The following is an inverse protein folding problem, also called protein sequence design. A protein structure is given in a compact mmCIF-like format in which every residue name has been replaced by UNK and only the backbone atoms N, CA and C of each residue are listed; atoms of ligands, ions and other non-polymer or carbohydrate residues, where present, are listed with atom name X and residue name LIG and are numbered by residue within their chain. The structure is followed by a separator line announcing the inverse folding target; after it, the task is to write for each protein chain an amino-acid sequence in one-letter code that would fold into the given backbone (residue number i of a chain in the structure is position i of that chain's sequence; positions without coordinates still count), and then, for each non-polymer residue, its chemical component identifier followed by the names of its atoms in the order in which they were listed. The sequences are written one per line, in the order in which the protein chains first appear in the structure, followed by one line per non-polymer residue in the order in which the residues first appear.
data_IF_820032149010
#
_entry.id   IF_820032149010
#
_cell.length_a   1.000
_cell.length_b   1.000
_cell.length_c   1.000
_cell.angle_alpha   90.00
_cell.angle_beta   90.00
_cell.angle_gamma   90.00
#
_symmetry.space_group_name_H-M   'P 1'
#
loop_
_entity.id
_entity.type
_entity.pdbx_description
1 polymer ?
#
# COMPACT_ATOMS: atom_id res chain seq x y z
N UNK A 1 -0.94 2.66 1.41
CA UNK A 1 -2.05 1.82 1.79
C UNK A 1 -3.02 1.24 0.47
N UNK A 2 -2.06 0.51 -0.38
CA UNK A 2 -3.20 0.13 -1.70
C UNK A 2 -3.36 -1.29 -1.60
N UNK A 3 -4.48 -1.33 -2.40
CA UNK A 3 -4.53 -3.35 -2.16
C UNK A 3 -3.96 -3.93 -2.96
N UNK A 4 -3.67 -5.08 -2.27
CA UNK A 4 -2.92 -6.26 -3.24
C UNK A 4 -3.01 -6.58 -4.27
N UNK A 5 -3.94 -6.53 -5.19
CA UNK A 5 -4.73 -6.60 -6.19
C UNK A 5 -4.14 -5.65 -7.38
N UNK A 6 -3.85 -4.54 -6.52
CA UNK A 6 -3.67 -2.98 -7.47
C UNK A 6 -1.87 -3.05 -7.37
N UNK A 7 -1.63 -3.48 -5.96
CA UNK A 7 -0.10 -3.77 -6.14
C UNK A 7 0.58 -4.91 -7.11
N UNK A 8 0.01 -6.07 -7.07
CA UNK A 8 0.26 -7.16 -7.88
C UNK A 8 0.36 -6.56 -9.15
N UNK A 9 -0.97 -5.97 -9.57
CA UNK A 9 -1.13 -5.45 -10.75
C UNK A 9 0.07 -4.48 -11.56
N UNK A 10 0.81 -3.60 -10.71
CA UNK A 10 1.93 -2.95 -11.36
C UNK A 10 2.69 -3.54 -12.70
N UNK A 11 2.98 -2.51 -14.06
CA UNK A 11 4.25 -2.99 -14.37
C UNK A 11 5.51 -2.04 -13.69
N UNK A 12 6.77 -2.47 -14.37
CA UNK A 12 7.73 -1.64 -13.80
C UNK A 12 7.64 -0.14 -14.24
N UNK A 13 7.16 0.02 -15.52
CA UNK A 13 6.16 1.49 -15.56
C UNK A 13 5.59 2.20 -14.88
N UNK A 14 4.68 1.33 -13.85
CA UNK A 14 4.09 2.09 -12.91
C UNK A 14 4.77 2.49 -11.73
N UNK A 15 5.85 2.41 -11.71
CA UNK A 15 7.33 2.68 -10.58
C UNK A 15 7.63 3.82 -11.72
N UNK A 16 7.53 5.08 -11.38
CA UNK A 16 7.82 6.40 -12.19
C UNK A 16 8.08 7.43 -11.47
N UNK A 17 9.19 8.03 -11.95
CA UNK A 17 9.91 9.47 -11.36
C UNK A 17 8.77 10.70 -12.28
N UNK A 18 8.41 11.76 -11.14
CA UNK A 18 8.08 12.91 -11.68
C UNK A 18 8.78 13.69 -10.82
N UNK A 19 9.28 14.87 -11.67
CA UNK A 19 10.30 15.69 -10.81
C UNK A 19 11.01 15.17 -9.81
N UNK A 20 10.87 15.70 -8.46
CA UNK A 20 12.15 14.91 -7.30
C UNK A 20 11.48 13.78 -6.63
N UNK A 21 10.31 12.96 -7.28
CA UNK A 21 9.52 12.05 -6.59
C UNK A 21 9.23 10.86 -7.31
N UNK A 22 9.63 9.82 -6.56
CA UNK A 22 8.91 8.66 -7.17
C UNK A 22 7.46 8.38 -6.83
N UNK A 23 6.60 8.27 -7.84
CA UNK A 23 5.18 7.89 -8.03
C UNK A 23 4.78 6.18 -8.06
N UNK A 24 3.77 5.51 -7.37
CA UNK A 24 3.25 4.37 -7.67
C UNK A 24 2.05 4.92 -8.30
N UNK A 25 1.96 4.00 -9.83
CA UNK A 25 0.55 4.17 -10.47
C UNK A 25 -0.51 2.70 -10.66
N UNK A 26 -1.50 2.76 -9.23
CA UNK A 26 -2.14 1.78 -8.88
C UNK A 26 -3.20 1.24 -10.12
N UNK A 27 -3.59 0.33 -10.37
CA UNK A 27 -4.37 -0.20 -11.76
C UNK A 27 -5.65 -0.84 -10.77
N UNK A 28 -6.61 0.17 -10.35
CA UNK A 28 -7.80 0.05 -9.27
C UNK A 28 -8.70 -1.17 -10.06
N UNK A 29 -9.68 -1.57 -9.27
CA UNK A 29 -11.20 -2.09 -9.84
C UNK A 29 -11.89 -1.35 -11.00
N UNK A 30 -12.31 -1.74 -11.85
CA UNK A 30 -12.98 -0.80 -13.01
C UNK A 30 -12.45 -0.45 -13.97
N UNK A 31 -10.55 -0.49 -13.74
CA UNK A 31 -9.77 0.39 -15.06
C UNK A 31 -9.45 2.10 -13.84
N UNK A 32 -9.88 2.65 -13.18
CA UNK A 32 -9.22 3.11 -12.55
C UNK A 32 -7.87 3.83 -12.12
N UNK A 33 -7.36 4.34 -12.65
CA UNK A 33 -5.68 4.75 -12.39
C UNK A 33 -6.03 5.24 -10.84
N UNK A 34 -5.03 5.43 -10.24
CA UNK A 34 -4.73 5.85 -8.97
C UNK A 34 -3.35 6.24 -8.66
N UNK A 35 -2.28 7.32 -8.63
CA UNK A 35 -1.44 7.74 -8.29
C UNK A 35 -0.94 8.42 -6.85
N UNK A 36 0.20 7.89 -6.55
CA UNK A 36 0.63 7.96 -5.13
C UNK A 36 1.91 8.03 -5.11
N UNK A 37 2.42 9.46 -4.24
CA UNK A 37 4.27 9.32 -3.48
C UNK A 37 4.22 7.80 -3.32
N UNK A 38 5.53 7.30 -3.51
CA UNK A 38 5.87 6.37 -2.90
C UNK A 38 6.60 7.27 -1.87
N UNK A 39 6.45 6.57 -0.49
CA UNK A 39 7.45 6.98 0.59
C UNK A 39 8.71 6.27 0.41
N UNK A 40 9.53 6.99 0.68
CA UNK A 40 11.10 6.33 0.85
C UNK A 40 11.48 5.64 1.50
N UNK A 41 11.04 4.61 2.27
CA UNK A 41 11.35 3.50 2.67
C UNK A 41 10.71 2.62 0.92
N UNK A 42 9.25 2.29 0.72
CA UNK A 42 8.90 2.08 0.13
C UNK A 42 9.78 2.25 -1.06
N UNK A 43 10.41 3.22 -1.99
CA UNK A 43 11.22 3.88 -2.67
C UNK A 43 12.70 2.57 -2.84
N UNK A 44 13.49 2.95 -1.45
CA UNK A 44 14.33 2.14 -1.47
C UNK A 44 14.50 0.66 -1.81
N UNK A 45 13.07 -0.11 -0.95
CA UNK A 45 13.00 -1.64 -1.14
C UNK A 45 13.21 -1.47 -2.97
N UNK A 46 11.84 -1.05 -3.62
CA UNK A 46 11.56 -1.18 -5.19
C UNK A 46 13.13 -1.01 -5.91
N UNK A 47 13.82 0.12 -5.43
CA UNK A 47 15.21 0.07 -6.39
C UNK A 47 16.07 -1.21 -5.75
N UNK A 48 16.30 -1.80 -4.65
CA UNK A 48 17.02 -2.70 -4.66
C UNK A 48 16.33 -3.97 -4.89
N UNK A 49 14.96 -3.77 -5.22
CA UNK A 49 14.53 -5.08 -6.05
C UNK A 49 14.59 -4.85 -7.41
N UNK A 50 14.52 -3.76 -8.12
CA UNK A 50 15.04 -4.24 -8.95
C UNK A 50 15.96 -4.19 -9.57
N UNK A 51 17.45 -4.00 -8.58
CA UNK A 51 18.25 -3.76 -9.17
C UNK A 51 18.86 -5.45 -9.21
N UNK A 52 18.37 -6.07 -7.90
CA UNK A 52 19.15 -7.63 -8.05
C UNK A 52 18.17 -8.26 -9.06
N UNK A 53 16.39 -7.74 -9.62
CA UNK A 53 16.35 -8.46 -10.25
C UNK A 53 16.11 -8.05 -11.67
N UNK A 54 17.02 -7.27 -12.07
CA UNK A 54 17.26 -6.37 -13.30
C UNK A 54 16.27 -6.88 -14.34
N UNK A 55 15.41 -5.98 -13.98
CA UNK A 55 14.03 -5.99 -14.71
C UNK A 55 13.51 -4.47 -15.45
N UNK A 56 14.68 -3.78 -14.85
CA UNK A 56 14.14 -2.21 -14.90
C UNK A 56 13.59 -2.08 -16.52
N UNK A 57 14.72 -2.41 -17.22
CA UNK A 57 14.67 -2.07 -19.06
C UNK A 57 12.89 -3.06 -19.58
N UNK A 58 12.25 -4.21 -18.87
CA UNK A 58 11.36 -4.87 -19.12
C UNK A 58 9.92 -3.59 -18.37
N UNK A 59 9.75 -2.43 -19.29
CA UNK A 59 9.12 -1.28 -18.73
C UNK A 59 7.70 -2.18 -18.90
N UNK A 60 7.43 -3.03 -19.38
CA UNK A 60 5.67 -3.54 -19.52
C UNK A 60 5.66 -4.45 -18.88
N UNK A 61 6.48 -5.39 -18.80
CA UNK A 61 6.66 -6.49 -17.64
C UNK A 61 6.29 -6.26 -15.91
N UNK A 62 5.59 -7.43 -15.54
CA UNK A 62 5.08 -7.15 -14.52
C UNK A 62 5.96 -6.58 -13.36
N UNK A 63 6.28 -5.47 -12.31
CA UNK A 63 7.05 -5.21 -11.57
C UNK A 63 6.99 -6.10 -10.44
N UNK A 64 6.13 -6.59 -9.77
CA UNK A 64 6.59 -8.44 -9.18
C UNK A 64 6.16 -9.03 -9.82
N UNK A 65 7.09 -10.02 -9.44
CA UNK A 65 7.24 -11.63 -10.32
C UNK A 65 7.42 -12.75 -9.30
N UNK A 66 6.79 -13.82 -9.76
CA UNK A 66 6.87 -15.15 -9.14
C UNK A 66 8.67 -15.75 -9.25
N UNK A 67 8.62 -16.83 -8.25
CA UNK A 67 9.50 -17.40 -8.41
C UNK A 67 9.18 -18.89 -8.49
N UNK A 68 10.51 -19.57 -9.70
CA UNK A 68 10.12 -21.24 -9.81
C UNK A 68 10.56 -21.95 -8.70
N UNK A 69 10.55 -23.04 -9.01
CA UNK A 69 10.59 -24.07 -8.04
C UNK A 69 12.11 -24.19 -6.84
N UNK A 70 13.08 -23.53 -8.41
CA UNK A 70 14.33 -23.06 -7.73
C UNK A 70 14.47 -22.04 -7.52
N UNK A 71 14.08 -20.93 -6.80
CA UNK A 71 13.64 -20.05 -6.55
C UNK A 71 14.52 -18.80 -7.38
N UNK A 72 14.26 -19.04 -8.86
CA UNK A 72 14.62 -17.73 -9.73
C UNK A 72 13.70 -17.31 -9.74
N UNK A 73 13.47 -15.85 -10.14
CA UNK A 73 12.87 -14.97 -10.84
C UNK A 73 12.02 -14.96 -11.74
N UNK A 74 11.00 -15.48 -12.40
CA UNK A 74 10.17 -16.02 -13.71
C UNK A 74 9.97 -14.22 -14.20
N UNK A 75 9.43 -14.45 -15.42
CA UNK A 75 8.54 -13.31 -16.14
C UNK A 75 7.07 -13.47 -15.76
N UNK A 76 6.48 -14.07 -14.96
CA UNK A 76 5.19 -14.06 -14.34
C UNK A 76 4.98 -13.65 -13.40
N UNK A 77 3.92 -12.69 -13.23
CA UNK A 77 3.52 -11.96 -12.53
C UNK A 77 3.16 -12.59 -11.33
N UNK A 78 3.48 -11.95 -10.07
CA UNK A 78 3.28 -12.42 -8.55
C UNK A 78 1.76 -12.35 -8.68
N UNK A 79 0.99 -13.43 -8.27
CA UNK A 79 -0.32 -13.61 -8.35
C UNK A 79 -0.80 -13.00 -6.13
N UNK A 80 -2.17 -12.95 -6.13
CA UNK A 80 -2.08 -12.63 -4.78
C UNK A 80 -2.03 -13.36 -3.76
N UNK A 81 -2.48 -14.49 -4.20
CA UNK A 81 -2.68 -15.82 -3.31
C UNK A 81 -0.98 -15.96 -2.84
N UNK A 82 0.11 -16.06 -3.65
CA UNK A 82 1.67 -15.74 -3.66
C UNK A 82 2.00 -14.97 -2.63
N UNK A 83 1.55 -13.37 -2.59
CA UNK A 83 1.86 -12.46 -1.73
C UNK A 83 0.75 -13.15 -0.23
N UNK A 84 -0.37 -13.66 -0.15
CA UNK A 84 -0.73 -14.22 1.09
C UNK A 84 0.45 -14.91 1.51
N UNK A 85 0.43 -15.83 1.25
CA UNK A 85 1.44 -16.82 1.59
C UNK A 85 2.76 -16.81 2.13
N UNK A 86 3.53 -15.33 1.39
CA UNK A 86 4.73 -14.78 2.08
C UNK A 86 4.00 -13.81 3.74
N UNK A 87 3.59 -13.36 3.19
CA UNK A 87 2.74 -12.69 4.80
C UNK A 87 2.46 -13.18 5.87
N UNK A 88 1.85 -14.46 5.43
CA UNK A 88 1.37 -15.62 6.67
C UNK A 88 2.81 -16.08 7.41
N UNK A 89 3.44 -16.90 6.26
CA UNK A 89 4.86 -17.15 6.31
C UNK A 89 5.89 -16.39 7.18
N UNK A 90 5.77 -14.78 6.89
CA UNK A 90 6.69 -13.80 7.83
C UNK A 90 5.82 -13.37 9.28
N UNK A 91 4.46 -13.46 9.18
CA UNK A 91 3.93 -13.36 10.49
C UNK A 91 4.28 -14.45 11.32
N UNK A 92 4.08 -15.55 11.35
CA UNK A 92 4.63 -16.70 11.79
C UNK A 92 6.19 -16.78 12.28
N UNK A 93 6.87 -16.51 11.42
CA UNK A 93 8.45 -16.17 12.00
C UNK A 93 8.51 -14.91 12.91
N UNK A 94 7.70 -13.90 12.63
CA UNK A 94 7.75 -12.53 13.75
C UNK A 94 6.49 -12.47 14.87
N UNK A 95 6.14 -13.86 15.15
CA UNK A 95 5.28 -14.08 16.16
C UNK A 95 3.51 -13.27 16.06
N UNK A 96 2.95 -13.44 15.10
CA UNK A 96 2.15 -12.33 14.69
C UNK A 96 1.10 -13.24 14.64
N UNK A 97 -0.52 -12.83 15.01
CA UNK A 97 -1.18 -12.88 15.07
C UNK A 97 -1.94 -13.69 13.87
N UNK A 98 -2.13 -14.82 13.78
CA UNK A 98 -2.71 -16.22 12.33
C UNK A 98 -3.65 -15.31 11.94
N UNK A 99 -4.42 -14.34 11.99
CA UNK A 99 -5.72 -13.87 11.27
C UNK A 99 -4.92 -12.83 10.30
N UNK A 100 -3.04 -12.24 10.91
CA UNK A 100 -2.58 -11.55 10.18
C UNK A 100 -2.30 -11.35 8.36
N UNK A 101 -2.91 -10.59 7.68
CA UNK A 101 -2.89 -11.07 5.79
C UNK A 101 -2.86 -9.45 5.08
N UNK A 102 -2.98 -9.82 3.89
CA UNK A 102 -2.71 -8.26 3.24
C UNK A 102 -3.69 -6.93 3.91
N UNK A 103 -5.14 -7.46 4.04
CA UNK A 103 -5.75 -5.87 4.74
C UNK A 103 -5.44 -5.98 6.04
N UNK A 104 -4.54 -6.36 6.68
CA UNK A 104 -4.64 -5.99 8.04
C UNK A 104 -3.44 -4.51 7.74
N UNK A 105 -2.54 -4.93 7.05
CA UNK A 105 -1.72 -3.99 6.85
C UNK A 105 -2.14 -2.61 5.91
N UNK A 106 -3.47 -2.64 5.50
CA UNK A 106 -4.18 -1.65 4.74
C UNK A 106 -4.94 -0.97 5.84
N UNK A 107 -5.06 -1.79 6.74
CA UNK A 107 -5.79 -1.05 7.87
C UNK A 107 -4.95 -0.59 8.85
N UNK A 108 -3.77 -1.27 9.21
CA UNK A 108 -2.90 -0.30 9.90
C UNK A 108 -2.15 0.87 9.61
N UNK A 109 -1.55 0.92 7.94
CA UNK A 109 -1.41 1.97 7.38
C UNK A 109 -2.83 3.29 7.54
N UNK A 110 -3.86 2.90 7.51
CA UNK A 110 -4.88 4.19 7.67
C UNK A 110 -4.70 4.49 9.03
N UNK A 111 -5.14 3.62 10.30
CA UNK A 111 -5.20 3.43 11.43
C UNK A 111 -4.47 4.51 12.19
N UNK A 112 -2.86 3.86 11.48
CA UNK A 112 -1.66 5.23 12.41
C UNK A 112 -1.50 6.21 11.19
N UNK A 113 -1.76 6.88 10.39
CA UNK A 113 -2.28 7.71 9.79
C UNK A 113 -3.03 8.63 10.35
N UNK A 114 -4.41 8.10 10.59
CA UNK A 114 -5.71 9.17 11.23
C UNK A 114 -4.43 9.58 12.54
N UNK A 115 -3.66 8.28 13.73
CA UNK A 115 -3.33 8.57 14.69
C UNK A 115 -2.67 10.16 15.27
N UNK A 116 -2.06 10.06 13.36
CA UNK A 116 -0.58 10.73 13.80
C UNK A 116 -1.41 12.28 13.01
N UNK A 117 -2.48 12.45 12.86
CA UNK A 117 -3.42 13.77 12.67
C UNK A 117 -3.03 14.04 11.33
N UNK A 118 -3.05 13.14 10.37
CA UNK A 118 -4.22 12.86 8.78
C UNK A 118 -5.13 13.23 8.91
N UNK A 119 -5.55 13.85 8.14
CA UNK A 119 -7.37 13.61 7.75
C UNK A 119 -8.06 12.64 7.10
N UNK A 120 -9.49 12.39 7.32
CA UNK A 120 -9.79 11.25 7.15
C UNK A 120 -10.07 11.19 5.39
N UNK A 121 -9.93 12.65 4.74
CA UNK A 121 -10.39 13.03 3.32
C UNK A 121 -9.46 12.35 3.29
N UNK A 122 -7.87 12.62 3.52
CA UNK A 122 -6.48 12.22 2.90
C UNK A 122 -6.18 10.67 3.22
N UNK A 123 -6.87 10.42 4.21
CA UNK A 123 -6.59 8.79 4.27
C UNK A 123 -7.81 7.98 3.26
N UNK A 124 -8.76 8.35 2.77
CA UNK A 124 -9.26 8.06 2.06
C UNK A 124 -9.36 8.33 0.39
N UNK A 125 -8.54 9.58 0.14
CA UNK A 125 -8.01 9.63 -1.30
C UNK A 125 -6.77 8.62 -1.42
N UNK A 126 -5.55 8.37 -0.08
CA UNK A 126 -4.88 7.58 -0.22
C UNK A 126 -5.01 6.42 -0.57
N UNK A 127 -5.96 6.01 0.39
CA UNK A 127 -6.35 3.85 0.52
C UNK A 127 -7.38 3.82 -0.43
N UNK A 128 -8.07 5.19 -2.01
CA UNK A 128 -8.89 4.96 -2.88
C UNK A 128 -10.04 4.47 -2.40
N UNK A 129 -11.01 4.82 -1.46
CA UNK A 129 -11.77 4.55 -0.81
C UNK A 129 -13.12 4.88 -1.38
N UNK A 130 -14.15 4.67 -2.07
CA UNK A 130 -14.73 5.22 -3.15
C UNK A 130 -16.22 6.15 -2.40
N UNK A 131 -16.01 5.74 -0.43
CA UNK A 131 -17.20 6.63 0.45
C UNK A 131 -16.04 6.46 1.75
N UNK A 132 -16.29 8.29 2.26
CA UNK A 132 -15.61 8.18 3.82
C UNK A 132 -16.27 7.31 4.65
N UNK A 133 -17.43 6.52 4.55
CA UNK A 133 -17.75 5.61 5.61
C UNK A 133 -16.94 4.66 5.80
N UNK A 134 -16.22 4.33 4.84
CA UNK A 134 -15.03 3.11 4.56
C UNK A 134 -14.18 3.39 5.42
N UNK A 135 -13.77 4.72 5.34
CA UNK A 135 -12.54 5.17 5.72
C UNK A 135 -12.71 5.41 7.26
N UNK A 136 -13.60 5.60 7.79
CA UNK A 136 -14.57 6.04 9.37
C UNK A 136 -14.09 4.96 9.93
N UNK A 137 -13.92 3.33 9.20
CA UNK A 137 -14.05 2.61 10.24
C UNK A 137 -12.73 2.51 10.78
N UNK A 138 -12.03 2.75 10.15
CA UNK A 138 -10.55 2.99 10.62
C UNK A 138 -10.16 3.94 11.61
N UNK A 139 -10.73 4.45 11.70
CA UNK A 139 -10.87 5.45 12.45
C UNK A 139 -11.34 5.47 14.01
N UNK A 140 -9.92 5.36 14.92
CA UNK A 140 -9.76 4.97 16.31
C UNK A 140 -9.58 5.90 17.42
N UNK A 141 -9.61 7.43 16.98
CA UNK A 141 -9.48 8.58 17.38
C UNK A 141 -10.64 8.58 18.53
N UNK A 142 -10.78 8.82 19.75
CA UNK A 142 -11.60 8.54 20.33
C UNK A 142 -12.83 9.87 20.03
N UNK A 143 -14.09 9.72 19.71
CA UNK A 143 -15.36 10.71 19.76
C UNK A 143 -15.87 11.66 20.65
N UNK A 144 -14.60 11.62 21.75
CA UNK A 144 -15.09 12.18 22.65
C UNK A 144 -14.77 13.82 22.09
N UNK A 145 -15.81 14.46 22.49
CA UNK A 145 -15.38 16.39 22.22
C UNK A 145 -14.49 16.77 23.25
N UNK A 146 -13.28 17.08 22.75
CA UNK A 146 -12.09 17.83 23.63
C UNK A 146 -13.02 19.64 23.96
N UNK A 147 -12.49 19.39 25.54
CA UNK A 147 -12.71 21.13 26.07
C UNK A 147 -11.87 21.97 24.23
N UNK A 148 -10.66 21.42 23.66
CA UNK A 148 -10.42 22.39 22.81
C UNK A 148 -10.93 22.51 21.76
N UNK A 149 -11.75 21.40 21.21
CA UNK A 149 -12.74 21.48 20.33
C UNK A 149 -14.01 22.28 20.74
N UNK A 150 -14.45 22.46 21.77
CA UNK A 150 -15.80 23.09 22.15
C UNK A 150 -14.39 24.71 22.26
N UNK A 151 -13.36 25.08 22.36
CA UNK A 151 -12.92 26.79 22.88
C UNK A 151 -12.94 26.86 21.22
N UNK A 152 -12.78 26.26 20.06
CA UNK A 152 -12.65 26.43 18.50
C UNK A 152 -13.91 27.18 18.06
N UNK A 153 -14.96 27.57 19.18
CA UNK A 153 -16.05 28.44 19.06
C UNK A 153 -15.85 29.32 19.07
N UNK A 154 -15.59 30.72 18.48
CA UNK A 154 -15.41 31.89 18.64
C UNK A 154 -16.89 32.56 18.92
N UNK A 155 -17.17 32.94 19.97
CA UNK A 155 -18.49 33.67 20.34
C UNK A 155 -17.89 35.14 20.33
#
# INVERSE_FOLDING_TARGET
MARVGAVVGMNVEDYFQEGKRWWFRLHEKGGKRHEVPAHHNAEAYVDAYLAVAQIAEDRKGPLFRSLDRERRLTKRRLHRLEVLAVIKRRARQASLPQTTCCHTFRATGITTYLQNGGTIEHAQQIANHESPRTTKLYDRTNDAISLDEIERILI
#
